data_IF_818784946117
#
_entry.id   IF_818784946117
#
_cell.length_a   1.000
_cell.length_b   1.000
_cell.length_c   1.000
_cell.angle_alpha   90.00
_cell.angle_beta   90.00
_cell.angle_gamma   90.00
#
_symmetry.space_group_name_H-M   'P 1'
#
loop_
_entity.id
_entity.type
_entity.pdbx_description
1 polymer ?
#
# COMPACT_ATOMS: atom_id res chain seq x y z
N UNK A 1 15.00 -0.92 -7.91
CA UNK A 1 13.85 -0.47 -7.15
C UNK A 1 13.74 0.91 -7.24
N UNK A 2 14.50 1.63 -8.17
CA UNK A 2 14.49 3.41 -7.92
C UNK A 2 13.11 4.24 -8.36
N UNK A 3 12.45 3.31 -8.95
CA UNK A 3 11.09 4.02 -9.28
C UNK A 3 9.81 3.81 -7.89
N UNK A 4 9.84 3.08 -7.15
CA UNK A 4 9.26 2.83 -5.53
C UNK A 4 9.93 3.30 -4.91
N UNK A 5 11.25 3.54 -4.86
CA UNK A 5 12.24 4.51 -3.67
C UNK A 5 11.90 5.75 -4.14
N UNK A 6 12.08 6.24 -5.42
CA UNK A 6 11.35 7.56 -5.81
C UNK A 6 9.67 8.04 -5.18
N UNK A 7 9.15 7.16 -5.11
CA UNK A 7 7.68 7.29 -5.18
C UNK A 7 7.61 7.32 -3.95
N UNK A 8 8.33 6.94 -3.05
CA UNK A 8 8.19 6.29 -1.41
C UNK A 8 8.45 7.86 -0.88
N UNK A 9 9.83 8.25 -1.73
CA UNK A 9 10.60 9.52 -0.95
C UNK A 9 9.64 10.90 -1.16
N UNK A 10 9.09 11.11 -2.74
CA UNK A 10 8.16 12.03 -3.19
C UNK A 10 6.67 12.27 -2.04
N UNK A 11 6.28 11.04 -1.57
CA UNK A 11 4.70 11.13 -0.51
C UNK A 11 5.27 11.42 0.39
N UNK A 12 6.72 10.96 0.69
CA UNK A 12 6.89 10.67 2.36
C UNK A 12 7.00 12.65 3.28
N UNK A 13 6.65 13.73 2.79
CA UNK A 13 6.63 14.62 3.38
C UNK A 13 5.00 15.00 3.30
N UNK A 14 4.87 14.45 2.56
CA UNK A 14 2.42 14.73 2.46
C UNK A 14 2.20 13.97 3.50
N UNK A 15 2.66 13.18 3.96
CA UNK A 15 2.13 11.55 4.85
C UNK A 15 1.39 12.04 6.21
N UNK A 16 0.43 11.57 6.57
CA UNK A 16 0.17 12.30 7.87
C UNK A 16 -0.32 11.03 8.72
N UNK A 17 -0.51 10.51 10.09
CA UNK A 17 -1.30 9.91 10.81
C UNK A 17 -2.16 9.52 10.39
N UNK A 18 -2.62 8.51 10.37
CA UNK A 18 -3.94 7.66 10.05
C UNK A 18 -3.68 7.17 8.29
N UNK A 19 -2.66 7.55 7.54
CA UNK A 19 -2.34 7.06 6.66
C UNK A 19 -2.13 5.75 5.92
N UNK A 20 -3.00 5.27 4.54
CA UNK A 20 -2.85 4.00 4.35
C UNK A 20 -1.82 4.38 3.05
N UNK A 21 -0.84 3.63 2.93
CA UNK A 21 0.08 3.35 1.85
C UNK A 21 -0.33 2.26 0.99
N UNK A 22 -0.39 2.09 -0.08
CA UNK A 22 -0.43 0.69 -0.96
C UNK A 22 0.19 0.59 -2.09
N UNK A 23 1.81 -0.22 -2.52
CA UNK A 23 1.79 -0.18 -3.08
C UNK A 23 1.19 -1.47 -4.39
N UNK A 24 1.02 -0.84 -5.54
CA UNK A 24 0.05 -1.52 -6.81
C UNK A 24 1.32 -2.21 -7.93
N UNK A 25 2.21 -1.58 -8.08
CA UNK A 25 3.02 -1.79 -8.97
C UNK A 25 3.77 -3.47 -9.05
N UNK A 26 3.65 -4.15 -9.76
CA UNK A 26 4.73 -5.53 -9.68
C UNK A 26 6.00 -5.03 -9.65
N UNK A 27 6.22 -5.86 -7.81
CA UNK A 27 7.48 -5.79 -7.50
C UNK A 27 7.91 -6.84 -6.96
N UNK A 28 9.68 -7.05 -6.59
CA UNK A 28 10.17 -8.33 -6.01
C UNK A 28 9.87 -8.49 -4.67
N UNK A 29 9.40 -9.17 -4.27
CA UNK A 29 9.84 -10.04 -2.75
C UNK A 29 10.41 -8.78 -1.80
N UNK A 30 10.09 -8.43 -0.82
CA UNK A 30 10.49 -7.58 0.10
C UNK A 30 10.56 -6.15 -0.11
N UNK A 31 9.66 -5.47 -1.57
CA UNK A 31 9.31 -4.17 -1.78
C UNK A 31 8.66 -3.41 -0.63
N UNK A 32 7.67 -4.24 -0.06
CA UNK A 32 6.84 -3.29 0.66
C UNK A 32 7.62 -3.82 1.86
N UNK A 33 8.28 -4.01 3.03
CA UNK A 33 9.64 -3.71 3.81
C UNK A 33 10.20 -3.27 3.36
N UNK A 34 11.26 -2.52 2.69
CA UNK A 34 11.90 -2.20 2.04
C UNK A 34 11.14 -0.22 1.69
N UNK A 35 10.02 -0.35 1.34
CA UNK A 35 9.07 1.28 1.14
C UNK A 35 8.87 1.52 2.70
N UNK A 36 8.35 0.68 3.16
CA UNK A 36 8.26 0.64 4.69
C UNK A 36 9.36 1.74 5.15
N UNK A 37 10.50 0.82 5.18
CA UNK A 37 11.79 1.57 5.95
C UNK A 37 12.41 2.94 5.31
N UNK A 38 11.82 3.39 3.82
CA UNK A 38 12.66 4.37 3.48
C UNK A 38 11.71 5.76 3.88
N UNK A 39 10.61 4.86 3.97
CA UNK A 39 9.44 5.74 4.63
C UNK A 39 9.69 6.73 5.91
N UNK A 40 10.06 5.41 6.72
CA UNK A 40 10.29 5.35 8.54
C UNK A 40 10.83 6.34 8.68
N UNK A 41 12.46 6.22 7.49
CA UNK A 41 13.66 6.99 7.38
C UNK A 41 13.38 8.80 7.13
N UNK A 42 12.73 8.89 6.27
CA UNK A 42 12.33 10.08 5.95
C UNK A 42 10.87 10.91 7.39
N UNK A 43 10.07 10.04 7.81
CA UNK A 43 9.41 10.88 8.66
C UNK A 43 9.55 9.74 9.70
N UNK A 44 10.93 10.25 10.68
CA UNK A 44 10.77 9.37 12.06
C UNK A 44 9.84 9.90 12.72
N UNK A 45 8.96 11.07 12.83
CA UNK A 45 7.77 11.62 13.76
C UNK A 45 6.60 10.81 13.42
N UNK A 46 6.83 9.99 12.86
CA UNK A 46 5.66 9.10 12.81
C UNK A 46 5.89 7.31 12.71
N UNK A 47 5.17 6.42 13.16
CA UNK A 47 5.22 5.18 13.51
C UNK A 47 5.23 4.27 12.33
N UNK A 48 5.66 3.18 11.58
CA UNK A 48 5.01 2.28 10.96
C UNK A 48 5.37 0.83 11.48
N UNK A 49 4.80 -0.01 10.36
CA UNK A 49 4.42 -1.29 11.07
C UNK A 49 5.56 -2.51 11.34
N UNK A 50 6.73 -2.08 10.69
CA UNK A 50 7.71 -2.95 11.05
C UNK A 50 8.35 -2.62 12.88
N UNK A 51 8.00 -1.05 12.97
CA UNK A 51 8.89 -0.48 13.98
C UNK A 51 8.07 -1.04 15.55
N UNK A 52 6.19 -0.97 15.44
CA UNK A 52 5.65 -1.24 16.33
C UNK A 52 4.10 -2.04 16.14
N UNK A 53 4.31 -2.51 15.04
CA UNK A 53 3.29 -3.55 14.19
C UNK A 53 1.81 -2.75 14.19
N UNK A 54 0.75 -3.16 14.28
CA UNK A 54 -0.53 -3.08 14.76
C UNK A 54 -0.69 -1.40 15.01
N UNK A 55 0.14 -0.72 16.24
CA UNK A 55 -0.62 0.44 16.61
C UNK A 55 0.24 1.53 15.72
N UNK A 56 0.84 1.12 14.81
CA UNK A 56 1.79 2.16 13.64
C UNK A 56 0.47 3.29 13.18
N UNK A 57 1.35 4.61 13.17
CA UNK A 57 0.63 5.46 12.77
C UNK A 57 -0.09 5.53 10.49
N UNK A 58 0.82 4.59 9.86
CA UNK A 58 0.72 4.36 8.71
C UNK A 58 0.47 3.16 8.81
N UNK A 59 -0.38 2.63 7.96
CA UNK A 59 -0.81 1.27 7.11
C UNK A 59 -0.03 1.06 6.00
N UNK A 60 0.83 -0.03 5.68
CA UNK A 60 1.35 -0.56 4.62
C UNK A 60 0.89 -1.88 3.92
N UNK A 61 0.40 -1.84 2.74
CA UNK A 61 -0.24 -2.84 2.60
C UNK A 61 0.58 -3.01 0.60
N UNK A 62 0.32 -4.09 0.23
CA UNK A 62 0.46 -4.40 -1.17
C UNK A 62 -0.50 -4.93 -1.66
N UNK A 63 -1.15 -4.69 -3.00
CA UNK A 63 -2.40 -5.05 -3.97
C UNK A 63 -1.64 -5.00 -5.20
N UNK A 64 -0.85 -5.82 -5.94
CA UNK A 64 -0.39 -6.55 -7.17
C UNK A 64 -1.74 -5.65 -8.11
N UNK A 65 -1.97 -4.92 -9.05
CA UNK A 65 -2.70 -4.17 -10.11
C UNK A 65 -3.07 -6.00 -11.48
N UNK A 66 -3.90 -6.88 -11.32
CA UNK A 66 -3.75 -7.48 -12.38
C UNK A 66 -5.19 -6.99 -13.72
N UNK A 67 -4.79 -6.09 -14.50
CA UNK A 67 -5.19 -5.83 -15.48
C UNK A 67 -5.15 -7.08 -16.47
N UNK A 68 -6.20 -7.48 -17.90
CA UNK A 68 -5.79 -7.73 -18.86
C UNK A 68 -6.05 -6.89 -19.44
N UNK A 69 -5.11 -6.62 -20.85
CA UNK A 69 -5.37 -5.52 -21.66
C UNK A 69 -6.41 -6.32 -22.41
N UNK A 70 -7.15 -4.69 -22.57
CA UNK A 70 -8.60 -5.20 -23.45
C UNK A 70 -10.08 -4.86 -22.45
N UNK A 71 -10.13 -4.80 -21.43
CA UNK A 71 -11.49 -4.83 -20.42
C UNK A 71 -11.66 -3.45 -19.43
N UNK A 72 -10.65 -3.18 -19.09
CA UNK A 72 -10.19 -2.11 -18.25
C UNK A 72 -11.12 -1.61 -17.22
N UNK A 73 -12.36 -1.18 -17.71
CA UNK A 73 -13.30 -0.80 -16.83
C UNK A 73 -14.27 -2.08 -16.02
N UNK A 74 -14.51 -3.19 -16.79
CA UNK A 74 -15.21 -4.31 -16.34
C UNK A 74 -14.32 -5.32 -15.34
N UNK A 75 -13.01 -5.44 -15.39
CA UNK A 75 -12.11 -6.24 -14.51
C UNK A 75 -11.50 -5.36 -13.31
N UNK A 76 -11.84 -3.99 -12.67
CA UNK A 76 -11.53 -3.07 -11.85
C UNK A 76 -12.92 -3.35 -10.50
N UNK A 77 -13.58 -3.59 -11.34
CA UNK A 77 -14.94 -3.87 -10.40
C UNK A 77 -15.29 -5.74 -10.04
N UNK A 78 -14.34 -5.96 -11.19
CA UNK A 78 -15.01 -7.98 -10.71
C UNK A 78 -13.40 -8.85 -10.33
N UNK A 79 -12.43 -8.36 -10.57
CA UNK A 79 -11.35 -9.34 -10.31
C UNK A 79 -10.87 -9.26 -8.94
N UNK A 80 -10.99 -10.52 -8.35
CA UNK A 80 -10.61 -10.40 -7.07
C UNK A 80 -9.34 -10.03 -7.05
N UNK A 81 -9.12 -9.12 -6.25
CA UNK A 81 -7.61 -8.48 -5.38
C UNK A 81 -7.16 -8.94 -4.47
N UNK A 82 -5.73 -9.94 -4.21
CA UNK A 82 -5.24 -10.27 -3.22
C UNK A 82 -4.54 -9.26 -3.04
N UNK A 83 -4.82 -8.93 -1.25
CA UNK A 83 -4.24 -7.91 -0.53
C UNK A 83 -2.87 -8.53 0.36
N UNK A 84 -2.07 -7.94 0.50
CA UNK A 84 -0.96 -8.30 1.63
C UNK A 84 -0.98 -7.68 2.34
N UNK A 85 -1.98 -6.69 3.53
CA UNK A 85 -0.97 -5.71 4.55
C UNK A 85 -0.03 -6.23 5.32
N UNK A 86 1.17 -5.77 5.99
CA UNK A 86 2.41 -6.06 6.74
C UNK A 86 1.70 -6.19 8.25
N UNK A 87 0.83 -5.83 8.33
CA UNK A 87 -0.42 -6.16 9.50
C UNK A 87 -1.80 -7.10 9.01
N UNK A 88 -2.24 -7.61 9.96
CA UNK A 88 -3.72 -7.88 9.77
C UNK A 88 -4.33 -6.10 9.96
N UNK A 89 -4.23 -5.29 10.53
CA UNK A 89 -5.17 -4.16 9.98
C UNK A 89 -5.02 -3.23 9.20
N UNK A 90 -3.67 -3.54 8.27
CA UNK A 90 -3.25 -2.88 7.20
C UNK A 90 -3.82 -3.81 6.28
N UNK A 91 -4.01 -5.34 6.50
CA UNK A 91 -4.70 -5.62 5.61
C UNK A 91 -6.75 -5.23 5.30
N UNK A 92 -6.73 -4.99 6.47
CA UNK A 92 -8.24 -5.05 6.91
C UNK A 92 -8.42 -3.26 6.11
N UNK A 93 -8.19 -2.47 6.46
CA UNK A 93 -7.69 -1.04 6.08
C UNK A 93 -8.05 -0.95 4.60
N UNK A 94 -6.90 -1.30 3.56
CA UNK A 94 -6.69 -1.73 2.13
C UNK A 94 -7.88 -2.88 1.93
N UNK A 95 -8.63 -3.81 2.56
CA UNK A 95 -9.57 -4.15 1.84
C UNK A 95 -10.62 -3.57 1.89
N UNK A 96 -10.91 -2.50 3.33
CA UNK A 96 -11.96 -1.25 2.81
C UNK A 96 -12.28 -0.13 1.85
N UNK A 97 -10.69 0.11 1.98
CA UNK A 97 -10.72 0.91 0.23
C UNK A 97 -10.89 0.31 -1.22
N UNK A 98 -10.67 -0.97 -0.90
CA UNK A 98 -11.16 -1.27 -2.52
C UNK A 98 -12.58 -1.48 -2.32
N UNK A 99 -13.30 -2.27 -0.97
CA UNK A 99 -15.02 -1.91 -1.61
C UNK A 99 -15.82 -0.93 -1.54
N UNK A 100 -15.02 0.23 -1.46
CA UNK A 100 -15.73 1.59 -1.43
C UNK A 100 -16.01 1.72 -3.05
N UNK A 101 -15.14 1.02 -4.32
CA UNK A 101 -15.46 1.24 -5.38
C UNK A 101 -16.84 0.91 -5.19
N UNK A 102 -18.17 0.90 -5.91
CA UNK A 102 -19.43 0.15 -6.36
C UNK A 102 -19.51 -0.65 -7.44
N UNK A 103 -19.67 -1.94 -7.30
CA UNK A 103 -20.54 -2.22 -8.18
C UNK A 103 -21.83 -1.55 -8.98
N UNK A 104 -21.17 -0.94 -9.86
CA UNK A 104 -22.57 -0.21 -10.85
C UNK A 104 -22.64 -0.90 -12.28
#
# INVERSE_FOLDING_TARGET
MTYVESAARSIAPVLKKGALVILESTSPVGSTEKMAEWLAEMRPDLTFPQQVGEQADVNIAYCPERVLPGQVMVELIKNDRVIGGMTPVCSTRASELYKIFPRR
#
